data_IF_291736061803
#
_entry.id   IF_291736061803
#
_cell.length_a   1.000
_cell.length_b   1.000
_cell.length_c   1.000
_cell.angle_alpha   90.00
_cell.angle_beta   90.00
_cell.angle_gamma   90.00
#
_symmetry.space_group_name_H-M   'P 1'
#
loop_
_entity.id
_entity.type
_entity.pdbx_description
1 polymer ?
#
# COMPACT_ATOMS: atom_id res chain seq x y z
N UNK A 1 2.66 -13.63 20.09
CA UNK A 1 1.69 -12.47 19.98
C UNK A 1 0.54 -12.77 19.28
N UNK A 2 -0.42 -13.02 19.66
CA UNK A 2 -1.17 -13.89 19.09
C UNK A 2 -2.62 -12.38 17.92
N UNK A 3 -2.13 -11.43 18.41
CA UNK A 3 -2.62 -10.03 18.08
C UNK A 3 -2.28 -8.87 18.24
N UNK A 4 -1.98 -8.00 17.72
CA UNK A 4 -1.58 -6.79 17.37
C UNK A 4 -1.95 -5.53 16.78
N UNK A 5 -1.93 -4.50 16.99
CA UNK A 5 -2.66 -3.17 16.26
C UNK A 5 -1.63 -2.91 15.68
N UNK A 6 -1.47 -2.12 14.61
CA UNK A 6 -0.40 -1.40 13.74
C UNK A 6 -1.42 -0.33 12.73
N UNK A 7 -0.51 0.75 12.70
CA UNK A 7 -0.73 1.32 11.34
C UNK A 7 0.13 1.12 10.28
N UNK A 8 -0.26 1.49 8.96
CA UNK A 8 0.39 2.06 7.79
C UNK A 8 0.54 2.88 7.21
N UNK A 9 1.54 3.34 6.44
CA UNK A 9 1.69 4.85 5.71
C UNK A 9 2.19 4.31 4.03
N UNK A 10 1.00 4.57 3.72
CA UNK A 10 1.07 4.09 2.56
C UNK A 10 2.22 4.99 1.61
N UNK A 11 2.85 4.43 0.31
CA UNK A 11 3.69 4.71 -0.34
C UNK A 11 2.74 5.76 -1.70
N UNK A 12 3.54 6.18 -2.70
CA UNK A 12 2.55 6.66 -4.20
C UNK A 12 2.40 5.66 -4.96
N UNK A 13 3.48 4.37 -4.73
CA UNK A 13 2.93 3.43 -5.80
C UNK A 13 2.78 2.13 -4.75
N UNK A 14 1.55 1.58 -4.77
CA UNK A 14 0.79 0.51 -4.13
C UNK A 14 1.23 -0.81 -4.38
N UNK A 15 3.08 -0.97 -4.17
CA UNK A 15 3.72 -1.85 -4.42
C UNK A 15 3.47 -3.10 -3.08
N UNK A 16 2.75 -4.40 -3.32
CA UNK A 16 2.83 -5.18 -1.91
C UNK A 16 3.91 -6.02 -1.74
N UNK A 17 4.94 -5.95 -2.10
CA UNK A 17 6.23 -6.80 -2.40
C UNK A 17 6.25 -7.22 -0.68
N UNK A 18 7.23 -5.38 -0.17
CA UNK A 18 7.59 -5.34 0.65
C UNK A 18 7.08 -6.40 2.00
N UNK A 19 5.28 -5.81 2.32
CA UNK A 19 4.68 -7.28 3.19
C UNK A 19 4.23 -8.00 2.72
N UNK A 20 3.64 -8.66 1.54
CA UNK A 20 3.12 -9.55 0.90
C UNK A 20 4.06 -10.97 0.36
N UNK A 21 5.22 -10.23 -0.36
CA UNK A 21 5.91 -11.11 -0.92
C UNK A 21 6.34 -12.30 -0.48
N UNK A 22 6.24 -13.73 -0.28
CA UNK A 22 7.00 -14.57 0.97
C UNK A 22 7.84 -15.76 0.38
N UNK A 23 7.90 -15.82 -1.29
CA UNK A 23 9.33 -16.06 -1.69
C UNK A 23 8.89 -17.90 -1.55
N UNK A 24 7.94 -17.96 -2.30
CA UNK A 24 7.06 -19.79 -1.64
C UNK A 24 8.14 -20.46 -2.87
N UNK A 25 8.06 -20.35 -3.83
CA UNK A 25 8.87 -21.05 -4.69
C UNK A 25 10.01 -21.10 -4.56
N UNK A 26 11.15 -20.55 -3.68
CA UNK A 26 12.34 -21.37 -2.85
C UNK A 26 12.18 -21.25 -1.67
N UNK A 27 11.39 -21.69 -1.03
CA UNK A 27 10.79 -21.90 0.44
C UNK A 27 11.03 -23.20 0.79
N UNK A 28 12.44 -23.63 1.80
CA UNK A 28 12.53 -24.60 2.04
C UNK A 28 12.11 -25.47 2.72
N UNK A 29 10.71 -24.81 3.50
CA UNK A 29 10.21 -25.58 4.84
C UNK A 29 10.31 -25.63 5.78
N UNK A 30 11.43 -24.43 6.16
CA UNK A 30 11.68 -24.04 7.44
C UNK A 30 11.16 -22.84 7.95
N UNK A 31 10.43 -23.09 9.02
CA UNK A 31 8.98 -22.23 9.00
C UNK A 31 9.90 -21.49 10.75
N UNK A 32 10.57 -22.26 10.93
CA UNK A 32 11.73 -21.68 12.46
C UNK A 32 12.42 -20.28 12.59
N UNK A 33 12.72 -20.22 11.35
CA UNK A 33 13.64 -18.72 11.09
C UNK A 33 12.80 -17.49 10.09
N UNK A 34 11.64 -17.83 10.24
CA UNK A 34 10.63 -16.52 9.66
C UNK A 34 10.20 -17.28 8.48
N UNK A 35 9.30 -16.57 8.27
CA UNK A 35 8.19 -17.43 6.71
C UNK A 35 8.92 -17.58 5.18
N UNK A 36 9.31 -16.45 5.17
CA UNK A 36 10.41 -16.04 4.19
C UNK A 36 11.92 -16.13 4.75
N UNK A 37 12.67 -17.24 3.84
CA UNK A 37 13.84 -17.14 4.08
C UNK A 37 14.69 -16.18 3.52
N UNK A 38 14.52 -15.84 2.44
CA UNK A 38 14.90 -14.62 1.35
C UNK A 38 14.43 -13.27 1.31
N UNK A 39 13.29 -13.15 2.34
CA UNK A 39 12.50 -11.97 2.92
C UNK A 39 13.39 -11.59 4.04
N UNK A 40 13.34 -10.34 4.80
CA UNK A 40 13.78 -9.77 5.44
C UNK A 40 14.31 -8.57 5.64
N UNK A 41 14.97 -8.06 6.68
CA UNK A 41 15.52 -6.24 6.39
C UNK A 41 16.16 -6.30 5.57
N UNK A 42 17.46 -6.94 4.94
CA UNK A 42 18.35 -6.90 3.74
C UNK A 42 17.61 -6.97 2.80
N UNK A 43 16.43 -7.78 2.58
CA UNK A 43 16.06 -8.17 1.03
C UNK A 43 14.71 -7.06 1.03
N UNK A 44 14.59 -6.55 1.78
CA UNK A 44 13.63 -5.31 1.69
C UNK A 44 12.16 -5.24 2.18
N UNK A 45 11.71 -6.83 2.37
CA UNK A 45 10.49 -7.15 2.67
C UNK A 45 10.39 -7.46 4.03
N UNK A 46 9.04 -7.95 4.85
CA UNK A 46 8.96 -8.08 5.50
C UNK A 46 7.01 -9.09 6.17
N UNK A 47 7.38 -9.65 4.71
CA UNK A 47 5.98 -10.61 4.60
C UNK A 47 6.04 -11.69 5.76
N UNK A 48 7.39 -11.97 6.27
CA UNK A 48 7.24 -12.72 7.52
C UNK A 48 6.66 -12.29 8.62
N UNK A 49 6.24 -11.57 9.04
CA UNK A 49 5.11 -10.71 9.71
C UNK A 49 3.60 -11.71 9.74
N UNK A 50 3.17 -11.46 8.27
CA UNK A 50 1.76 -11.99 8.26
C UNK A 50 2.09 -13.65 8.28
N UNK A 51 2.77 -13.92 7.55
CA UNK A 51 3.16 -15.19 7.27
C UNK A 51 2.63 -16.05 6.22
N UNK A 52 1.60 -15.23 5.20
CA UNK A 52 1.17 -15.33 3.96
C UNK A 52 1.97 -16.03 2.91
N UNK A 53 1.70 -17.24 2.86
CA UNK A 53 2.55 -17.99 2.07
C UNK A 53 1.51 -18.31 0.79
N UNK A 54 1.83 -18.18 0.03
CA UNK A 54 1.14 -18.21 -1.49
C UNK A 54 1.22 -17.79 -2.91
N UNK A 55 2.28 -19.11 -3.75
CA UNK A 55 2.76 -19.02 -4.63
C UNK A 55 2.06 -17.96 -5.68
N UNK A 56 0.99 -18.54 -6.05
CA UNK A 56 0.08 -17.13 -6.78
C UNK A 56 0.52 -15.68 -6.88
N UNK A 57 -0.12 -15.25 -5.10
CA UNK A 57 0.28 -13.88 -4.92
C UNK A 57 1.64 -13.29 -5.32
N UNK A 58 2.79 -14.17 -5.15
CA UNK A 58 3.98 -13.86 -4.84
C UNK A 58 4.48 -13.97 -6.67
N UNK A 59 3.98 -14.22 -7.70
CA UNK A 59 4.18 -14.51 -8.99
C UNK A 59 3.03 -12.95 -9.46
N UNK A 60 1.78 -12.39 -8.67
CA UNK A 60 0.57 -11.27 -9.49
C UNK A 60 2.04 -9.94 -8.51
N UNK A 61 2.34 -10.08 -7.59
CA UNK A 61 3.31 -8.98 -7.12
C UNK A 61 4.01 -8.86 -8.03
N UNK A 62 5.05 -10.18 -8.40
CA UNK A 62 6.39 -9.42 -9.45
C UNK A 62 6.20 -9.43 -11.12
N UNK A 63 4.63 -9.45 -10.96
CA UNK A 63 4.47 -9.69 -12.42
C UNK A 63 3.74 -7.49 -12.79
N UNK A 64 3.16 -7.39 -11.27
CA UNK A 64 2.78 -5.85 -11.40
C UNK A 64 3.96 -5.05 -10.79
N UNK A 65 5.13 -5.86 -10.29
CA UNK A 65 6.46 -4.58 -10.38
C UNK A 65 7.16 -4.70 -11.79
N UNK A 66 6.92 -5.31 -12.41
CA UNK A 66 7.64 -5.62 -13.97
C UNK A 66 7.28 -4.81 -14.75
N UNK A 67 5.23 -4.32 -15.10
CA UNK A 67 4.56 -3.78 -15.92
C UNK A 67 4.34 -2.15 -15.85
N UNK A 68 4.56 -1.35 -17.30
CA UNK A 68 4.51 -0.08 -17.16
C UNK A 68 2.78 0.07 -17.11
N UNK A 69 1.76 -1.00 -17.48
CA UNK A 69 0.71 -0.36 -17.84
C UNK A 69 -0.18 -0.43 -16.77
N UNK A 70 -0.42 0.77 -16.21
CA UNK A 70 -1.53 0.86 -15.32
C UNK A 70 -2.87 0.01 -14.96
N UNK A 71 -3.44 -0.11 -16.80
CA UNK A 71 -4.59 -1.33 -15.86
C UNK A 71 -4.60 -2.56 -15.76
N UNK A 72 -3.30 -3.13 -16.20
CA UNK A 72 -2.35 -4.34 -16.16
C UNK A 72 -2.33 -4.37 -14.70
N UNK A 73 -1.16 -3.71 -14.07
CA UNK A 73 -1.70 -3.24 -12.49
C UNK A 73 -2.37 -3.37 -11.15
N UNK A 74 -3.29 -2.51 -12.08
CA UNK A 74 -5.05 -2.42 -11.35
C UNK A 74 -5.07 -3.32 -11.18
N UNK A 75 -5.36 -4.43 -12.15
CA UNK A 75 -6.08 -5.53 -12.24
C UNK A 75 -5.30 -6.55 -11.23
N UNK A 76 -3.91 -6.76 -11.57
CA UNK A 76 -3.39 -7.99 -10.62
C UNK A 76 -3.05 -7.16 -9.01
N UNK A 77 -2.90 -5.94 -8.41
CA UNK A 77 -3.01 -5.80 -7.69
C UNK A 77 -4.74 -5.88 -6.78
N UNK A 78 -5.56 -5.87 -7.57
CA UNK A 78 -6.84 -6.59 -6.92
C UNK A 78 -7.31 -8.02 -7.16
N UNK A 79 -6.46 -8.57 -7.84
CA UNK A 79 -6.62 -9.84 -7.63
C UNK A 79 -5.98 -10.56 -6.03
N UNK A 80 -4.64 -9.66 -5.50
CA UNK A 80 -3.74 -9.80 -4.82
C UNK A 80 -4.61 -9.22 -3.94
N UNK A 81 -5.31 -8.50 -3.36
CA UNK A 81 -6.29 -8.29 -2.60
C UNK A 81 -7.24 -8.83 -1.92
N UNK A 82 -7.82 -9.78 -2.97
CA UNK A 82 -8.75 -10.48 -3.13
C UNK A 82 -8.13 -12.02 -2.08
N UNK A 83 -6.91 -12.45 -2.65
CA UNK A 83 -5.89 -13.61 -1.64
C UNK A 83 -5.92 -13.22 -0.44
N UNK A 84 -5.34 -12.11 -0.29
CA UNK A 84 -4.52 -11.22 1.14
C UNK A 84 -6.30 -11.40 1.83
N UNK A 85 -7.11 -10.97 1.52
CA UNK A 85 -8.78 -10.76 2.24
C UNK A 85 -9.26 -12.54 2.60
N UNK A 86 -8.67 -13.41 1.69
CA UNK A 86 -8.83 -14.60 1.92
C UNK A 86 -7.98 -15.55 2.85
N UNK A 87 -6.97 -14.77 3.37
CA UNK A 87 -6.13 -15.19 4.25
C UNK A 87 -6.53 -14.85 5.69
N UNK A 88 -7.21 -13.43 5.58
CA UNK A 88 -7.84 -13.00 6.84
C UNK A 88 -6.47 -12.81 7.71
N UNK A 89 -5.85 -12.53 7.35
CA UNK A 89 -4.41 -11.74 8.41
C UNK A 89 -4.85 -10.53 8.77
N UNK A 90 -5.51 -9.30 8.54
CA UNK A 90 -5.67 -8.59 8.60
C UNK A 90 -6.88 -7.91 8.71
N UNK A 91 -7.46 -6.84 10.21
CA UNK A 91 -8.58 -6.54 10.17
C UNK A 91 -9.05 -4.98 9.87
N UNK A 92 -9.00 -4.46 8.18
CA UNK A 92 -9.15 -3.34 8.57
C UNK A 92 -10.10 -2.45 9.52
N UNK A 93 -9.20 -1.49 10.31
CA UNK A 93 -10.31 -1.26 11.16
C UNK A 93 -10.67 0.68 10.94
N UNK A 94 -9.38 1.46 10.40
CA UNK A 94 -10.07 2.57 9.98
C UNK A 94 -8.79 3.15 8.83
N UNK A 95 -8.70 4.29 8.13
CA UNK A 95 -8.55 5.05 6.98
C UNK A 95 -8.60 6.40 7.93
N UNK A 96 -7.55 7.31 8.20
CA UNK A 96 -7.21 8.50 8.44
C UNK A 96 -7.55 9.48 7.32
N UNK A 97 -8.51 10.41 7.82
CA UNK A 97 -8.85 11.08 6.81
C UNK A 97 -8.17 12.72 7.36
N UNK A 98 -6.99 13.82 6.46
CA UNK A 98 -7.00 14.50 6.90
C UNK A 98 -7.90 15.75 6.07
N UNK A 99 -7.99 16.70 7.07
CA UNK A 99 -8.58 17.91 6.57
C UNK A 99 -8.17 19.12 6.18
N UNK A 100 -8.62 19.91 5.94
CA UNK A 100 -8.14 21.36 5.14
C UNK A 100 -9.17 22.19 5.63
N UNK A 101 -8.75 23.25 6.10
CA UNK A 101 -9.82 24.23 6.73
C UNK A 101 -9.58 25.93 6.21
N UNK A 102 -10.39 26.02 4.93
CA UNK A 102 -9.83 27.24 4.58
C UNK A 102 -11.33 28.68 4.71
N UNK A 103 -10.96 30.15 4.63
CA UNK A 103 -12.16 30.93 4.82
C UNK A 103 -12.41 30.49 3.47
N UNK A 104 -13.97 30.05 3.26
CA UNK A 104 -14.77 30.71 2.30
C UNK A 104 -14.85 32.67 1.97
N UNK A 105 -14.73 33.26 2.74
CA UNK A 105 -14.99 34.64 2.62
C UNK A 105 -13.31 35.60 2.39
N UNK A 106 -12.65 34.89 2.56
CA UNK A 106 -10.76 35.17 1.62
C UNK A 106 -10.49 34.77 0.66
N UNK A 107 -10.85 33.38 0.93
CA UNK A 107 -10.36 32.45 -0.68
C UNK A 107 -11.25 32.20 -1.33
N UNK A 108 -10.58 32.36 -2.85
CA UNK A 108 -11.74 32.11 -3.97
C UNK A 108 -11.67 30.49 -3.83
N UNK A 109 -13.00 29.73 -3.37
CA UNK A 109 -13.27 28.06 -3.74
C UNK A 109 -12.58 27.78 -4.71
N UNK A 110 -13.34 27.94 -5.39
CA UNK A 110 -12.84 27.95 -7.20
C UNK A 110 -11.35 27.61 -7.59
N UNK A 111 -10.26 28.08 -6.70
CA UNK A 111 -9.07 28.06 -6.94
C UNK A 111 -8.06 27.23 -6.28
N UNK A 112 -8.77 26.78 -5.14
CA UNK A 112 -8.34 25.52 -4.35
C UNK A 112 -8.18 24.43 -5.31
N UNK A 113 -7.26 23.77 -5.12
CA UNK A 113 -6.65 22.24 -5.76
C UNK A 113 -7.79 21.19 -5.47
N UNK A 114 -8.62 20.77 -6.43
CA UNK A 114 -10.07 19.39 -5.70
C UNK A 114 -9.31 18.29 -5.56
N UNK A 115 -7.74 17.85 -6.63
CA UNK A 115 -8.02 16.76 -6.30
C UNK A 115 -6.69 16.47 -5.14
N UNK A 116 -6.71 16.79 -3.62
CA UNK A 116 -5.98 16.76 -2.77
C UNK A 116 -5.93 14.94 -2.26
N UNK A 117 -5.02 14.88 -2.38
CA UNK A 117 -4.52 13.69 -1.73
C UNK A 117 -3.39 13.78 -0.76
N UNK A 118 -3.22 12.10 -0.21
CA UNK A 118 -1.93 11.73 1.07
C UNK A 118 -0.89 12.06 0.42
N UNK A 119 -0.59 12.33 -1.69
CA UNK A 119 0.78 12.40 -1.60
C UNK A 119 0.62 14.05 -2.66
N UNK A 120 -0.12 14.73 -2.56
CA UNK A 120 -0.49 15.78 -3.67
C UNK A 120 -1.41 16.58 -2.56
N UNK A 121 -0.98 17.72 -1.21
CA UNK A 121 -1.64 18.09 -0.80
C UNK A 121 -1.46 19.58 -1.71
N UNK A 122 -2.28 20.60 -0.67
CA UNK A 122 -3.24 21.76 -1.00
C UNK A 122 -1.92 22.86 -1.44
N UNK A 123 -0.67 22.74 -0.92
CA UNK A 123 0.44 23.65 -1.00
C UNK A 123 0.90 23.13 -2.48
N UNK A 124 0.57 22.34 -3.14
CA UNK A 124 1.29 22.29 -4.60
C UNK A 124 0.68 23.00 -5.67
N UNK A 125 -0.75 23.68 -5.30
CA UNK A 125 -1.49 24.72 -6.48
C UNK A 125 -1.57 26.11 -5.74
N UNK A 126 -0.41 26.26 -4.55
CA UNK A 126 -0.77 27.45 -3.89
C UNK A 126 -0.74 28.53 -4.49
N UNK A 127 0.29 28.30 -5.60
CA UNK A 127 0.08 29.72 -6.87
C UNK A 127 -0.50 30.11 -7.62
N UNK A 128 -1.47 29.19 -7.18
CA UNK A 128 -3.16 29.26 -8.70
C UNK A 128 -4.03 29.58 -7.79
N UNK A 129 -4.17 29.91 -6.54
CA UNK A 129 -5.07 29.96 -5.39
C UNK A 129 -4.99 31.79 -5.50
N UNK A 130 -6.03 31.52 -5.43
CA UNK A 130 -6.76 33.77 -5.20
C UNK A 130 -7.54 33.85 -4.13
N UNK A 131 -7.18 34.67 -3.36
CA UNK A 131 -8.11 35.78 -2.59
C UNK A 131 -9.28 36.48 -3.35
N UNK A 132 -9.95 36.14 -2.16
CA UNK A 132 -11.53 37.69 -2.86
C UNK A 132 -10.99 38.99 -2.68
#
# INVERSE_FOLDING_TARGET
VDMWCAAWSATPDPDMYQVYYADVADFNGDMGNGFNPQGGPDQGNSSYMYCVADEELDNMIMEARKSLDQSYRKTLYKACLDTIVDWATEVPVYQRQNAIIFSTERVKMETVLPDITTFYGWLNGIQDMELN
#
